data_IF_313886286671
#
_entry.id   IF_313886286671
#
_cell.length_a   1.000
_cell.length_b   1.000
_cell.length_c   1.000
_cell.angle_alpha   90.00
_cell.angle_beta   90.00
_cell.angle_gamma   90.00
#
_symmetry.space_group_name_H-M   'P 1'
#
loop_
_entity.id
_entity.type
_entity.pdbx_description
1 polymer ?
#
# COMPACT_ATOMS: atom_id res chain seq x y z
N UNK A 1 -25.50 -27.33 -9.00
CA UNK A 1 -24.61 -27.76 -7.38
C UNK A 1 -22.93 -27.65 -8.36
N UNK A 2 -22.40 -27.52 -9.10
CA UNK A 2 -21.41 -27.36 -9.44
C UNK A 2 -20.24 -26.01 -9.49
N UNK A 3 -21.56 -24.56 -9.25
CA UNK A 3 -21.29 -23.23 -8.78
C UNK A 3 -20.84 -23.11 -7.83
N UNK A 4 -21.07 -23.55 -6.77
CA UNK A 4 -20.71 -23.83 -5.20
C UNK A 4 -19.31 -24.03 -5.34
N UNK A 5 -18.94 -25.01 -5.67
CA UNK A 5 -17.54 -25.24 -5.20
C UNK A 5 -16.49 -24.68 -6.50
N UNK A 6 -16.99 -24.27 -7.50
CA UNK A 6 -16.43 -23.02 -8.71
C UNK A 6 -16.21 -21.38 -7.18
N UNK A 7 -17.43 -21.32 -6.76
CA UNK A 7 -17.52 -20.11 -5.80
C UNK A 7 -16.25 -19.93 -4.84
N UNK A 8 -16.44 -21.10 -4.42
CA UNK A 8 -15.28 -21.63 -2.96
C UNK A 8 -14.10 -21.55 -3.51
N UNK A 9 -13.64 -21.86 -4.72
CA UNK A 9 -11.80 -21.53 -5.09
C UNK A 9 -11.75 -20.82 -5.88
N UNK A 10 -13.13 -20.01 -6.35
CA UNK A 10 -12.93 -18.30 -7.38
C UNK A 10 -12.74 -17.16 -5.72
N UNK A 11 -13.25 -17.37 -4.67
CA UNK A 11 -12.82 -16.67 -3.63
C UNK A 11 -11.37 -16.81 -2.51
N UNK A 12 -10.75 -17.85 -3.23
CA UNK A 12 -9.89 -18.06 -2.32
C UNK A 12 -8.48 -17.94 -3.69
N UNK A 13 -8.54 -17.74 -4.80
CA UNK A 13 -7.36 -17.33 -6.13
C UNK A 13 -6.85 -15.73 -5.92
N UNK A 14 -8.11 -14.81 -5.39
CA UNK A 14 -7.90 -13.72 -5.37
C UNK A 14 -7.24 -13.01 -4.12
N UNK A 15 -5.99 -11.98 -3.76
CA UNK A 15 -5.67 -11.76 -2.81
C UNK A 15 -6.55 -11.04 -2.29
N UNK A 16 -6.33 -10.89 -0.74
CA UNK A 16 -6.97 -10.58 0.16
C UNK A 16 -6.79 -9.01 0.39
N UNK A 17 -5.37 -9.03 0.03
CA UNK A 17 -4.85 -7.34 -0.12
C UNK A 17 -3.23 -7.54 -0.46
N UNK A 18 -3.37 -5.90 -1.34
CA UNK A 18 -2.20 -6.26 -2.09
C UNK A 18 -1.64 -4.55 -1.67
N UNK A 19 -0.49 -4.15 -1.78
CA UNK A 19 0.21 -2.74 -1.39
C UNK A 19 1.23 -2.37 -2.13
N UNK A 20 1.35 -1.35 -2.41
CA UNK A 20 2.24 -0.33 -2.75
C UNK A 20 3.62 -0.51 -1.94
N UNK A 21 4.89 0.19 -1.97
CA UNK A 21 5.66 0.50 -1.33
C UNK A 21 5.59 1.20 -0.64
N UNK A 22 5.73 0.70 1.41
CA UNK A 22 5.67 2.17 2.66
C UNK A 22 7.07 3.17 2.17
N UNK A 23 6.13 4.15 2.21
CA UNK A 23 6.99 5.28 2.50
C UNK A 23 7.19 6.14 3.52
N UNK A 24 7.91 6.76 3.96
CA UNK A 24 8.15 7.79 5.32
C UNK A 24 7.68 9.30 4.50
N UNK A 25 6.69 10.00 5.15
CA UNK A 25 6.62 10.96 5.02
C UNK A 25 6.50 12.21 6.00
N UNK A 26 7.16 13.56 5.65
CA UNK A 26 7.74 14.46 6.89
C UNK A 26 6.94 14.84 7.29
N UNK A 27 5.97 14.92 8.39
CA UNK A 27 4.81 15.47 9.08
C UNK A 27 3.55 15.51 8.38
N UNK A 28 2.53 15.39 9.38
CA UNK A 28 0.95 15.70 9.39
C UNK A 28 0.99 16.14 7.85
N UNK A 29 1.18 17.53 7.78
CA UNK A 29 0.59 18.13 6.32
C UNK A 29 0.98 16.85 4.94
N UNK A 30 1.76 16.34 4.94
CA UNK A 30 1.96 15.42 3.88
C UNK A 30 1.13 14.22 3.29
N UNK A 31 0.47 13.91 4.75
CA UNK A 31 -0.17 12.84 4.90
C UNK A 31 -2.03 13.08 4.36
N UNK A 32 -2.07 14.17 5.11
CA UNK A 32 -3.26 15.06 4.84
C UNK A 32 -2.98 15.38 3.76
N UNK A 33 -2.27 15.42 2.94
CA UNK A 33 -2.51 16.64 1.28
C UNK A 33 -3.01 14.60 0.83
N UNK A 34 -2.32 13.41 1.00
CA UNK A 34 -2.84 12.41 0.41
C UNK A 34 -4.42 11.85 0.42
N UNK A 35 -4.96 11.75 2.20
CA UNK A 35 -6.21 11.50 2.63
C UNK A 35 -6.77 12.47 2.86
N UNK A 36 -7.11 13.78 2.44
CA UNK A 36 -7.72 15.17 2.96
C UNK A 36 -8.19 15.12 4.42
N UNK A 37 -7.86 14.06 5.35
CA UNK A 37 -8.04 14.15 6.57
C UNK A 37 -6.95 14.86 7.25
N UNK A 38 -7.66 15.57 8.60
CA UNK A 38 -6.81 16.47 9.57
C UNK A 38 -5.75 15.10 10.88
N UNK A 39 -4.85 14.82 10.22
CA UNK A 39 -3.88 14.29 10.84
C UNK A 39 -3.56 14.91 11.92
N UNK A 40 -3.03 14.95 13.15
CA UNK A 40 -3.13 16.25 14.22
C UNK A 40 -1.50 16.74 13.87
N UNK A 41 -1.73 17.81 13.63
CA UNK A 41 -0.43 18.78 13.44
C UNK A 41 0.28 18.74 14.57
N UNK A 42 1.51 17.78 15.15
CA UNK A 42 2.09 18.01 16.16
C UNK A 42 3.26 19.28 15.95
N UNK A 43 3.49 20.21 16.84
CA UNK A 43 4.44 21.29 16.76
C UNK A 43 6.16 20.93 16.35
N UNK A 44 6.05 19.32 16.97
CA UNK A 44 7.63 18.93 16.99
C UNK A 44 8.13 18.96 16.19
N UNK A 45 7.90 18.70 14.77
CA UNK A 45 8.48 19.34 13.48
C UNK A 45 9.77 17.67 13.14
N UNK A 46 9.47 16.70 14.07
CA UNK A 46 10.04 15.60 13.72
C UNK A 46 9.63 14.18 13.58
N UNK A 47 7.82 15.03 13.29
CA UNK A 47 7.01 13.54 13.01
C UNK A 47 6.81 12.88 11.50
N UNK A 48 8.21 11.84 11.67
CA UNK A 48 7.99 10.87 10.28
C UNK A 48 6.78 9.84 11.00
N UNK A 49 5.98 10.10 9.68
CA UNK A 49 4.85 9.10 9.24
C UNK A 49 5.02 7.84 8.29
N UNK A 50 4.98 6.34 8.55
CA UNK A 50 4.94 5.60 7.38
C UNK A 50 3.53 5.69 7.18
N UNK A 51 3.26 5.57 5.51
CA UNK A 51 2.68 5.59 4.97
C UNK A 51 2.18 4.63 3.53
N UNK A 52 1.36 3.92 3.76
CA UNK A 52 1.19 2.84 2.21
C UNK A 52 -0.37 3.17 1.74
N UNK A 53 -0.23 3.16 0.31
CA UNK A 53 -1.43 2.12 -0.38
C UNK A 53 -1.74 0.90 -0.70
N UNK A 54 -3.14 0.62 -0.15
CA UNK A 54 -2.99 -0.58 -0.41
C UNK A 54 -4.82 -1.58 -0.84
N UNK A 55 -4.76 -2.22 -1.30
CA UNK A 55 -6.02 -2.46 -1.80
C UNK A 55 -6.84 -3.74 -0.80
N UNK A 56 -7.60 -4.28 -0.35
CA UNK A 56 -8.17 -4.68 0.69
C UNK A 56 -9.36 -5.22 -0.27
N UNK A 57 -9.28 -6.75 -0.36
CA UNK A 57 -11.08 -7.37 -0.67
C UNK A 57 -11.84 -6.82 -0.04
N UNK A 58 -13.16 -6.59 -0.64
CA UNK A 58 -14.25 -6.56 -0.02
C UNK A 58 -15.13 -7.85 -0.54
N UNK A 59 -16.32 -7.60 -0.33
CA UNK A 59 -17.93 -8.94 -0.52
C UNK A 59 -17.84 -8.75 -2.36
N UNK A 60 -17.95 -9.74 -3.26
CA UNK A 60 -18.15 -9.44 -4.77
C UNK A 60 -17.43 -9.65 -5.62
N UNK A 61 -16.31 -9.94 -5.10
CA UNK A 61 -14.73 -9.82 -6.13
C UNK A 61 -14.61 -8.09 -6.53
N UNK A 62 -14.72 -7.30 -5.82
CA UNK A 62 -14.19 -6.10 -5.28
C UNK A 62 -13.20 -5.45 -4.22
N UNK A 63 -12.53 -4.78 -4.04
CA UNK A 63 -11.66 -4.12 -3.58
C UNK A 63 -11.75 -2.71 -3.24
N UNK A 64 -11.42 -2.59 -1.46
CA UNK A 64 -11.61 -0.82 -1.04
C UNK A 64 -10.21 -0.59 -1.25
N UNK A 65 -9.68 0.79 -1.99
CA UNK A 65 -8.35 1.18 -2.16
C UNK A 65 -8.45 2.03 -0.25
N UNK A 66 -7.08 1.83 -0.10
CA UNK A 66 -7.22 2.30 1.04
C UNK A 66 -5.60 2.97 1.42
N UNK A 67 -5.63 3.90 2.29
CA UNK A 67 -4.53 4.44 2.48
C UNK A 67 -4.23 4.62 4.68
N UNK A 68 -3.14 3.81 4.73
CA UNK A 68 -2.80 3.61 5.95
C UNK A 68 -1.32 4.27 6.52
N UNK A 69 -1.64 5.03 8.01
CA UNK A 69 -0.94 5.56 8.17
C UNK A 69 -0.56 5.71 9.77
N UNK A 70 1.22 5.82 9.74
CA UNK A 70 1.41 5.67 11.42
C UNK A 70 2.54 6.17 11.40
N UNK A 71 2.16 7.41 13.00
CA UNK A 71 3.90 8.23 13.16
C UNK A 71 3.41 8.39 14.73
N UNK A 72 5.00 8.37 15.22
CA UNK A 72 5.18 8.41 16.42
C UNK A 72 5.64 9.86 16.86
N UNK A 73 5.08 10.48 17.82
CA UNK A 73 5.58 11.71 18.28
C UNK A 73 6.06 11.59 20.00
N UNK A 74 7.17 11.62 19.93
CA UNK A 74 7.72 11.98 21.57
C UNK A 74 7.56 13.47 22.23
N UNK A 75 6.58 13.33 22.87
CA UNK A 75 6.57 14.65 23.98
C UNK A 75 7.11 14.25 24.88
N UNK A 76 7.16 15.74 25.92
CA UNK A 76 7.53 15.80 27.05
C UNK A 76 6.98 14.67 28.63
N UNK A 77 6.08 14.07 28.18
CA UNK A 77 5.36 13.36 29.16
C UNK A 77 5.28 12.04 28.71
N UNK A 78 5.27 11.60 27.26
CA UNK A 78 5.23 9.93 26.83
C UNK A 78 5.65 10.40 25.54
N UNK A 79 4.79 9.06 24.75
CA UNK A 79 4.77 8.91 23.10
C UNK A 79 3.30 8.47 22.92
N UNK A 80 3.08 9.55 21.98
CA UNK A 80 1.32 9.73 21.26
C UNK A 80 2.05 8.69 20.07
N UNK A 81 0.72 7.99 19.43
CA UNK A 81 1.16 7.45 18.11
C UNK A 81 -0.19 7.37 17.49
N UNK A 82 -0.13 7.94 16.61
CA UNK A 82 -1.24 8.26 15.64
C UNK A 82 -1.12 7.29 14.34
N UNK A 83 -2.45 6.88 14.47
CA UNK A 83 -2.64 5.45 13.31
C UNK A 83 -3.86 5.76 12.73
N UNK A 84 -4.17 5.52 11.73
CA UNK A 84 -5.50 5.74 10.71
C UNK A 84 -5.09 5.05 9.32
N UNK A 85 -6.52 4.74 8.99
CA UNK A 85 -6.54 4.48 7.83
C UNK A 85 -7.83 5.32 6.93
N UNK A 86 -7.58 5.24 5.62
CA UNK A 86 -8.61 5.88 5.01
C UNK A 86 -8.97 5.25 3.98
N UNK A 87 -10.32 4.64 3.20
CA UNK A 87 -11.23 4.40 2.14
C UNK A 87 -10.80 5.54 1.23
N UNK A 88 -10.26 5.32 0.05
CA UNK A 88 -10.16 6.59 -0.98
C UNK A 88 -11.24 6.14 -1.83
N UNK A 89 -11.25 4.90 -2.63
CA UNK A 89 -12.30 4.41 -3.07
C UNK A 89 -13.14 3.01 -2.61
N UNK A 90 -14.00 2.58 -3.03
CA UNK A 90 -14.71 1.68 -2.55
C UNK A 90 -15.63 0.93 -3.88
N UNK A 91 -15.26 -0.44 -3.86
CA UNK A 91 -16.11 -1.68 -4.50
C UNK A 91 -15.43 -1.50 -6.35
N UNK A 92 -14.21 -0.98 -5.90
CA UNK A 92 -13.11 -1.49 -7.09
C UNK A 92 -12.98 -2.70 -8.20
N UNK A 93 -13.04 -2.92 -9.21
CA UNK A 93 -13.07 -4.37 -9.97
C UNK A 93 -11.39 -4.89 -9.54
N UNK A 94 -11.12 -5.54 -9.55
CA UNK A 94 -9.61 -6.49 -9.40
C UNK A 94 -8.80 -6.04 -10.64
N UNK A 95 -8.79 -5.54 -11.75
CA UNK A 95 -7.95 -5.04 -12.39
C UNK A 95 -7.68 -3.74 -11.91
N UNK A 96 -8.81 -2.79 -11.80
CA UNK A 96 -8.38 -1.33 -11.99
C UNK A 96 -7.96 -1.01 -10.73
N UNK A 97 -8.73 -2.17 -9.52
CA UNK A 97 -7.40 -1.94 -7.93
C UNK A 97 -6.06 -2.34 -8.41
N UNK A 98 -5.46 -3.28 -9.38
CA UNK A 98 -3.97 -3.68 -9.43
C UNK A 98 -3.41 -1.90 -9.99
N UNK A 99 -4.26 -1.79 -11.21
CA UNK A 99 -3.28 -0.98 -12.06
C UNK A 99 -3.33 0.43 -11.17
N UNK A 100 -4.21 0.98 -10.24
CA UNK A 100 -4.29 1.82 -9.36
C UNK A 100 -3.08 1.80 -8.20
N UNK A 101 -3.12 0.39 -7.82
CA UNK A 101 -2.09 -0.17 -6.83
C UNK A 101 -0.77 0.15 -7.08
N UNK A 102 -0.26 -0.16 -8.88
CA UNK A 102 1.05 -0.24 -9.11
C UNK A 102 1.18 1.11 -9.54
N UNK A 103 0.15 2.36 -9.75
CA UNK A 103 0.30 3.99 -10.18
C UNK A 103 0.84 4.21 -8.95
N UNK A 104 0.70 3.91 -7.75
CA UNK A 104 1.07 4.44 -6.36
C UNK A 104 2.24 3.69 -6.06
N UNK A 105 2.52 2.21 -6.35
CA UNK A 105 3.86 1.90 -6.56
C UNK A 105 5.17 2.32 -7.28
N UNK A 106 4.96 3.08 -8.36
CA UNK A 106 5.59 3.46 -9.30
C UNK A 106 5.82 5.12 -8.63
N UNK A 107 4.78 5.71 -8.37
CA UNK A 107 5.03 6.96 -7.64
C UNK A 107 6.16 6.64 -6.16
N UNK A 108 5.81 5.77 -5.38
CA UNK A 108 6.67 5.78 -4.15
C UNK A 108 7.92 5.08 -4.92
N UNK A 109 8.10 4.65 -5.28
CA UNK A 109 9.75 3.98 -6.12
C UNK A 109 10.41 5.16 -6.46
N UNK A 110 9.83 5.62 -7.33
CA UNK A 110 10.64 7.15 -8.08
C UNK A 110 11.23 7.97 -6.69
N UNK A 111 9.90 8.10 -5.72
CA UNK A 111 10.31 9.19 -4.83
C UNK A 111 11.47 8.56 -4.14
N UNK A 112 11.26 6.74 -3.54
CA UNK A 112 12.89 6.59 -3.29
C UNK A 112 13.75 6.26 -3.84
N UNK A 113 14.12 6.69 -4.95
CA UNK A 113 15.44 6.33 -5.76
C UNK A 113 15.44 7.67 -5.97
N UNK A 114 14.43 9.08 -5.72
CA UNK A 114 15.27 10.40 -5.57
C UNK A 114 16.29 10.30 -4.18
N UNK A 115 15.25 9.65 -3.07
CA UNK A 115 15.84 9.75 -1.57
C UNK A 115 17.15 9.19 -1.28
N UNK A 116 17.36 8.10 -2.80
CA UNK A 116 18.59 7.03 -2.52
C UNK A 116 19.83 7.29 -3.60
N UNK A 117 19.39 8.27 -4.00
CA UNK A 117 20.22 8.85 -5.87
C UNK A 117 21.31 8.80 -5.48
N UNK A 118 22.16 9.44 -4.40
CA UNK A 118 23.67 9.49 -3.67
C UNK A 118 24.10 7.77 -3.76
N UNK A 119 23.37 6.89 -3.63
CA UNK A 119 23.76 5.02 -3.37
C UNK A 119 23.94 4.98 -4.19
N UNK A 120 25.01 3.56 -4.78
CA UNK A 120 25.05 3.08 -6.08
C UNK A 120 23.97 2.39 -6.69
N UNK A 121 23.83 2.62 -7.88
CA UNK A 121 22.34 1.64 -8.32
C UNK A 121 21.96 0.23 -7.69
N UNK A 122 23.09 -0.84 -7.44
CA UNK A 122 23.23 -1.75 -7.28
C UNK A 122 22.50 -2.01 -5.74
N UNK A 123 23.13 -1.05 -4.73
CA UNK A 123 22.51 -0.43 -3.33
C UNK A 123 21.32 -0.17 -3.80
N UNK A 124 20.82 1.08 -4.39
CA UNK A 124 19.16 1.60 -4.73
C UNK A 124 18.11 0.39 -4.53
N UNK A 125 18.72 -0.65 -5.87
CA UNK A 125 17.96 -1.73 -5.94
C UNK A 125 17.58 -2.39 -4.95
N UNK A 126 18.76 -3.32 -4.52
CA UNK A 126 18.38 -3.59 -3.52
C UNK A 126 17.29 -3.18 -1.82
N UNK A 127 17.63 -1.92 -1.59
CA UNK A 127 16.41 -1.37 -1.03
C UNK A 127 15.35 -1.07 -1.37
N UNK A 128 14.96 -1.04 -2.74
CA UNK A 128 14.02 -0.73 -2.91
C UNK A 128 12.89 -2.50 -3.10
N UNK A 129 13.88 -3.14 -3.42
CA UNK A 129 13.53 -4.27 -3.19
C UNK A 129 12.96 -5.25 -2.01
N UNK A 130 13.87 -4.51 -0.87
CA UNK A 130 13.76 -4.90 0.40
C UNK A 130 12.08 -4.48 1.07
N UNK A 131 12.16 -3.07 0.49
CA UNK A 131 10.84 -2.46 1.20
C UNK A 131 9.49 -3.16 0.18
N UNK A 132 9.90 -3.86 -0.54
CA UNK A 132 8.27 -4.64 -1.17
C UNK A 132 8.16 -5.70 -0.25
N UNK A 133 6.75 -5.56 0.66
CA UNK A 133 7.14 -6.67 1.54
C UNK A 133 6.48 -7.94 0.51
N UNK A 134 6.25 -9.16 1.20
CA UNK A 134 5.28 -9.87 0.20
C UNK A 134 3.86 -9.75 -0.56
N UNK A 135 3.42 -8.98 -0.10
CA UNK A 135 1.71 -8.60 -0.56
C UNK A 135 2.26 -7.37 -1.62
N UNK A 136 2.77 -6.89 -1.61
CA UNK A 136 3.39 -6.08 -2.97
C UNK A 136 3.00 -6.70 -4.26
N UNK A 137 1.92 -5.44 -5.01
CA UNK A 137 1.39 -5.36 -6.09
C UNK A 137 1.90 -6.54 -7.65
N UNK A 138 3.03 -6.02 -7.25
CA UNK A 138 4.09 -6.75 -8.46
C UNK A 138 4.51 -8.18 -7.79
N UNK A 139 4.18 -8.92 -6.99
CA UNK A 139 4.52 -10.20 -6.46
C UNK A 139 2.81 -10.62 -6.26
N UNK A 140 1.82 -10.14 -6.05
CA UNK A 140 0.49 -10.64 -6.32
C UNK A 140 0.12 -11.22 -7.82
N UNK A 141 0.06 -9.92 -8.21
CA UNK A 141 -0.47 -10.52 -9.90
C UNK A 141 1.01 -11.54 -10.26
N UNK A 142 2.06 -11.79 -10.07
CA UNK A 142 3.27 -13.02 -10.27
C UNK A 142 2.29 -14.14 -9.53
N UNK A 143 1.80 -14.33 -8.61
CA UNK A 143 1.09 -15.17 -7.63
C UNK A 143 -0.16 -15.80 -8.52
N UNK A 144 -1.06 -14.96 -9.42
CA UNK A 144 -1.95 -14.98 -9.87
C UNK A 144 -1.71 -15.54 -11.02
N UNK A 145 -1.11 -15.19 -12.12
CA UNK A 145 -0.33 -15.25 -13.40
C UNK A 145 -0.30 -16.85 -13.38
N UNK A 146 0.55 -17.52 -11.92
CA UNK A 146 1.14 -18.93 -11.82
C UNK A 146 0.39 -19.78 -11.49
N UNK A 147 -0.76 -19.23 -10.75
CA UNK A 147 -2.03 -19.92 -10.19
C UNK A 147 -3.40 -20.22 -11.61
N UNK A 148 -3.11 -19.40 -12.82
CA UNK A 148 -4.21 -19.77 -13.65
C UNK A 148 -3.32 -20.00 -14.94
N UNK A 149 -2.84 -20.89 -15.39
CA UNK A 149 -1.94 -21.22 -16.37
C UNK A 149 -3.10 -20.96 -18.12
N UNK A 150 -4.41 -20.31 -17.80
CA UNK A 150 -4.75 -20.82 -18.72
C UNK A 150 -5.69 -19.69 -19.21
N UNK A 151 -5.40 -18.03 -18.57
CA UNK A 151 -5.54 -16.84 -19.15
C UNK A 151 -4.58 -16.66 -20.20
N UNK A 152 -4.71 -17.00 -21.31
CA UNK A 152 -4.04 -16.30 -22.58
C UNK A 152 -5.41 -16.02 -23.20
#
# INVERSE_FOLDING_TARGET
MFGYIKSLFNKKSYPRKFTAIEESCDGAYQVNRLCGQNVATWFTGRDSYKTQFYAARTDGHYYDIKFSYCGTATIMDGEITDVGEVVLQSRVGFADAVDIIKKYDAEAEERLRKKLEKLPQKKCEKKIARKRGRNNVHYAQKRLSISNPFIH
#
